data_IF_687055016088
#
_entry.id   IF_687055016088
#
_cell.length_a   1.000
_cell.length_b   1.000
_cell.length_c   1.000
_cell.angle_alpha   90.00
_cell.angle_beta   90.00
_cell.angle_gamma   90.00
#
_symmetry.space_group_name_H-M   'P 1'
#
loop_
_entity.id
_entity.type
_entity.pdbx_description
1 polymer ?
#
# COMPACT_ATOMS: atom_id res chain seq x y z
N UNK A 1 10.99 -25.32 -11.87
CA UNK A 1 11.10 -25.07 -10.87
C UNK A 1 11.31 -24.63 -11.04
N UNK A 2 11.49 -24.04 -10.37
CA UNK A 2 11.31 -23.27 -10.11
C UNK A 2 11.24 -23.01 -9.81
N UNK A 3 11.46 -23.06 -10.15
CA UNK A 3 11.46 -22.67 -9.01
C UNK A 3 11.43 -21.87 -9.06
N UNK A 4 11.80 -21.24 -9.24
CA UNK A 4 11.35 -20.12 -8.70
C UNK A 4 11.15 -19.21 -8.21
N UNK A 5 10.22 -19.55 -7.01
CA UNK A 5 9.72 -19.19 -5.75
C UNK A 5 10.76 -19.32 -4.65
N UNK A 6 11.92 -19.96 -5.06
CA UNK A 6 13.04 -20.29 -4.13
C UNK A 6 13.65 -18.97 -3.73
N UNK A 7 13.77 -18.31 -5.12
CA UNK A 7 13.83 -16.57 -4.93
C UNK A 7 13.31 -15.45 -4.35
N UNK A 8 12.02 -15.86 -4.75
CA UNK A 8 10.85 -14.78 -3.70
C UNK A 8 11.27 -15.17 -1.88
N UNK A 9 11.60 -16.03 -1.95
CA UNK A 9 12.14 -16.53 0.06
C UNK A 9 13.55 -16.54 0.44
N UNK A 10 14.47 -15.93 -0.12
CA UNK A 10 16.13 -15.74 -0.21
C UNK A 10 15.99 -14.34 -0.58
N UNK A 11 14.98 -13.64 -0.85
CA UNK A 11 15.13 -11.79 -0.57
C UNK A 11 14.58 -11.44 0.23
N UNK A 12 14.76 -10.89 0.98
CA UNK A 12 13.55 -9.59 1.94
C UNK A 12 12.98 -9.05 0.55
N UNK A 13 11.87 -9.01 0.86
CA UNK A 13 10.53 -8.07 0.36
C UNK A 13 10.01 -6.85 1.62
N UNK A 14 9.68 -5.95 0.75
CA UNK A 14 9.08 -4.64 1.66
C UNK A 14 7.89 -4.26 0.38
N UNK A 15 6.87 -3.82 1.04
CA UNK A 15 5.85 -2.87 0.45
C UNK A 15 5.95 -1.37 0.24
N UNK A 16 5.61 -0.37 -0.18
CA UNK A 16 5.52 0.66 -0.06
C UNK A 16 4.21 1.08 -0.54
N UNK A 17 3.21 1.94 0.25
CA UNK A 17 2.35 2.63 -0.14
C UNK A 17 2.58 4.04 0.02
N UNK A 18 2.06 4.49 -1.55
CA UNK A 18 2.64 5.86 -1.62
C UNK A 18 1.11 6.47 -2.03
N UNK A 19 0.62 7.19 -0.94
CA UNK A 19 -0.68 8.23 -1.04
C UNK A 19 -0.26 9.69 -1.47
N UNK A 20 -0.88 9.72 -2.80
CA UNK A 20 -0.80 11.25 -3.32
C UNK A 20 -1.87 11.47 -3.24
N UNK A 21 -1.83 12.86 -3.65
CA UNK A 21 -3.27 13.60 -3.05
C UNK A 21 -3.97 13.29 -4.34
N UNK A 22 -3.87 13.21 -5.15
CA UNK A 22 -4.37 12.51 -7.12
C UNK A 22 -4.67 11.19 -7.64
N UNK A 23 -3.39 10.32 -6.83
CA UNK A 23 -3.77 8.94 -7.09
C UNK A 23 -2.44 8.41 -6.21
N UNK A 24 -2.68 6.84 -5.71
CA UNK A 24 -2.33 5.82 -4.64
C UNK A 24 -1.37 4.81 -6.02
N UNK A 25 -0.53 4.54 -4.85
CA UNK A 25 0.16 3.19 -5.75
C UNK A 25 0.79 2.56 -4.72
N UNK A 26 1.23 1.14 -4.68
CA UNK A 26 2.03 0.07 -4.07
C UNK A 26 2.98 -0.38 -4.95
N UNK A 27 4.10 -0.61 -3.90
CA UNK A 27 5.34 -1.31 -4.80
C UNK A 27 5.75 -2.30 -4.20
N UNK A 28 6.13 -3.36 -4.85
CA UNK A 28 7.00 -4.19 -4.23
C UNK A 28 8.24 -3.86 -4.29
N UNK A 29 8.93 -3.56 -3.38
CA UNK A 29 10.63 -3.57 -3.40
C UNK A 29 11.20 -4.61 -2.70
N UNK A 30 12.58 -5.23 -3.07
CA UNK A 30 13.87 -5.92 -2.54
C UNK A 30 15.19 -5.62 -3.08
N UNK A 31 16.05 -5.67 -2.11
CA UNK A 31 17.65 -5.40 -2.85
C UNK A 31 18.11 -6.90 -2.49
N UNK A 32 18.55 -6.63 -4.17
CA UNK A 32 19.20 -7.88 -4.82
C UNK A 32 20.88 -7.36 -5.14
N UNK A 33 21.59 -8.19 -4.07
CA UNK A 33 23.34 -7.91 -5.14
C UNK A 33 23.55 -6.14 -4.76
N UNK A 34 23.08 -5.63 -3.72
CA UNK A 34 22.80 -4.27 -3.74
C UNK A 34 22.32 -3.47 -4.17
N UNK A 35 21.70 -3.94 -5.43
CA UNK A 35 20.07 -3.09 -6.48
C UNK A 35 19.19 -3.51 -5.60
N UNK A 36 18.77 -2.08 -5.85
CA UNK A 36 16.75 -1.99 -5.27
C UNK A 36 16.28 -2.63 -6.74
N UNK A 37 15.42 -3.54 -6.75
CA UNK A 37 14.60 -4.14 -7.66
C UNK A 37 13.30 -3.89 -6.83
N UNK A 38 12.46 -2.92 -7.77
CA UNK A 38 11.06 -2.80 -7.46
C UNK A 38 9.93 -2.90 -8.69
N UNK A 39 8.93 -3.00 -8.09
CA UNK A 39 7.93 -3.51 -9.22
C UNK A 39 6.58 -2.54 -8.56
N UNK A 40 5.47 -1.88 -9.50
CA UNK A 40 4.77 -1.62 -8.74
C UNK A 40 3.52 -2.90 -9.39
N UNK A 41 2.92 -3.02 -7.49
CA UNK A 41 1.34 -3.77 -7.85
C UNK A 41 0.11 -3.41 -7.90
N UNK A 42 -0.14 -2.43 -7.42
CA UNK A 42 -1.05 -1.60 -7.61
C UNK A 42 -1.30 -0.07 -7.93
N UNK A 43 -2.05 0.64 -8.63
CA UNK A 43 -2.25 2.04 -9.09
C UNK A 43 -3.70 2.36 -8.98
N UNK A 44 -4.31 3.66 -8.22
CA UNK A 44 -5.54 3.49 -7.89
C UNK A 44 -5.75 5.27 -7.48
N UNK A 45 -6.86 5.83 -8.16
CA UNK A 45 -7.13 7.19 -8.17
C UNK A 45 -7.41 7.38 -6.68
N UNK A 46 -7.47 8.70 -6.34
CA UNK A 46 -7.48 9.34 -4.77
C UNK A 46 -8.73 10.36 -5.14
N UNK A 47 -9.94 10.34 -4.21
CA UNK A 47 -11.01 11.23 -5.11
C UNK A 47 -11.50 11.87 -4.19
N UNK A 48 -11.84 12.88 -3.74
CA UNK A 48 -12.29 13.64 -2.95
C UNK A 48 -13.76 13.58 -3.23
N UNK A 49 -14.83 13.29 -1.71
CA UNK A 49 -16.23 13.25 -1.96
C UNK A 49 -16.90 14.92 -1.24
N UNK A 50 -17.60 15.34 -1.58
CA UNK A 50 -18.31 16.66 -1.16
C UNK A 50 -19.66 16.19 -0.28
N UNK A 51 -19.75 16.27 0.79
CA UNK A 51 -20.86 16.20 1.44
C UNK A 51 -21.35 16.96 2.46
N UNK A 52 -22.28 17.84 2.50
CA UNK A 52 -23.20 18.45 3.65
C UNK A 52 -22.19 20.05 3.26
N UNK A 53 -21.48 20.66 2.03
CA UNK A 53 -20.53 21.81 2.36
C UNK A 53 -19.10 21.56 2.46
N UNK A 54 -18.54 20.42 3.37
CA UNK A 54 -17.04 19.98 2.89
C UNK A 54 -16.82 18.78 2.10
N UNK A 55 -15.45 19.03 1.85
CA UNK A 55 -14.69 18.27 1.21
C UNK A 55 -13.93 16.97 1.92
N UNK A 56 -13.82 15.93 1.86
CA UNK A 56 -13.54 14.76 2.46
C UNK A 56 -12.52 13.77 1.77
N UNK A 57 -11.37 13.16 2.24
CA UNK A 57 -11.33 11.99 1.46
C UNK A 57 -11.52 10.72 2.14
N UNK A 58 -11.62 9.81 1.01
CA UNK A 58 -12.51 8.34 1.07
C UNK A 58 -11.35 7.45 1.50
N UNK A 59 -10.97 7.62 2.58
CA UNK A 59 -10.03 6.98 4.01
C UNK A 59 -11.13 5.62 3.80
N UNK A 60 -11.51 4.73 3.86
CA UNK A 60 -12.10 3.25 3.64
C UNK A 60 -11.42 3.10 2.41
N UNK A 61 -11.75 3.62 1.16
CA UNK A 61 -11.21 3.23 0.15
C UNK A 61 -9.49 3.05 -0.02
N UNK A 62 -9.22 4.01 0.89
CA UNK A 62 -7.71 4.06 0.44
C UNK A 62 -7.51 2.80 1.66
N UNK A 63 -7.53 2.74 2.43
CA UNK A 63 -7.39 1.26 3.02
C UNK A 63 -7.79 0.18 2.44
N UNK A 64 -9.02 -0.16 1.62
CA UNK A 64 -9.25 -1.28 1.08
C UNK A 64 -8.04 -1.49 0.13
N UNK A 65 -7.79 -0.49 -0.45
CA UNK A 65 -6.40 -0.64 -2.01
C UNK A 65 -5.48 -1.12 -0.86
N UNK A 66 -5.23 -0.48 0.36
CA UNK A 66 -3.90 -1.26 0.95
C UNK A 66 -4.25 -2.77 1.23
N UNK A 67 -5.20 -3.27 1.40
CA UNK A 67 -5.23 -4.51 1.85
C UNK A 67 -5.51 -4.98 0.07
N UNK A 68 -6.08 -4.85 -0.87
CA UNK A 68 -6.00 -5.46 -2.16
C UNK A 68 -4.65 -5.53 -2.36
N UNK A 69 -3.74 -4.63 -2.41
CA UNK A 69 -2.24 -4.80 -2.64
C UNK A 69 -1.53 -6.37 -1.18
N UNK A 70 -2.18 -5.98 -0.14
CA UNK A 70 -1.74 -7.26 0.36
C UNK A 70 -2.00 -8.74 0.00
N UNK A 71 -3.15 -8.64 -0.60
CA UNK A 71 -3.53 -9.86 -1.31
C UNK A 71 -3.12 -9.86 -2.52
N UNK A 72 -2.46 -9.39 -3.35
CA UNK A 72 -1.16 -9.68 -4.26
C UNK A 72 -0.35 -10.33 -4.17
N UNK A 73 0.28 -9.54 -2.88
CA UNK A 73 1.28 -10.40 -2.66
C UNK A 73 1.28 -11.82 -1.93
N UNK A 74 0.12 -11.95 -1.06
CA UNK A 74 -0.08 -13.00 -0.48
C UNK A 74 0.04 -14.03 -1.57
N UNK A 75 -1.07 -13.73 -2.98
CA UNK A 75 -1.13 -14.57 -3.96
C UNK A 75 -0.08 -15.41 -4.83
N UNK A 76 1.35 -13.72 -4.74
CA UNK A 76 2.37 -14.56 -5.37
C UNK A 76 3.37 -15.35 -4.13
N UNK A 77 2.40 -15.57 -2.99
CA UNK A 77 3.71 -16.69 -2.21
C UNK A 77 5.02 -15.32 -1.47
N UNK A 78 4.82 -14.04 -1.80
CA UNK A 78 5.95 -13.25 -1.08
C UNK A 78 5.46 -12.78 0.08
N UNK A 79 6.50 -13.11 0.80
CA UNK A 79 6.46 -13.06 1.93
C UNK A 79 6.96 -11.13 2.34
N UNK A 80 6.56 -10.68 3.04
CA UNK A 80 6.96 -9.34 3.40
C UNK A 80 7.30 -9.13 4.48
N UNK A 81 8.64 -8.41 4.45
CA UNK A 81 9.32 -8.12 5.92
C UNK A 81 8.78 -7.05 6.67
N UNK A 82 8.24 -5.70 6.17
CA UNK A 82 7.87 -5.02 6.38
C UNK A 82 7.46 -4.10 5.49
N UNK A 83 6.63 -3.10 5.92
CA UNK A 83 5.21 -2.18 5.05
C UNK A 83 5.63 -0.57 5.51
N UNK A 84 6.02 0.36 4.63
CA UNK A 84 6.16 1.66 4.88
C UNK A 84 4.75 2.68 4.31
N UNK A 85 4.04 3.12 4.83
CA UNK A 85 3.29 3.91 3.62
C UNK A 85 3.37 5.77 4.50
N UNK A 86 3.57 6.23 3.05
CA UNK A 86 3.45 7.65 2.54
C UNK A 86 2.67 8.39 2.07
N UNK A 87 2.60 9.49 2.37
CA UNK A 87 1.20 10.21 2.37
C UNK A 87 1.29 11.83 2.40
N UNK A 88 0.72 12.67 2.22
CA UNK A 88 0.39 13.72 1.86
C UNK A 88 -0.03 14.25 3.27
N UNK A 89 0.39 16.02 3.56
CA UNK A 89 0.59 16.63 4.88
C UNK A 89 -0.92 16.89 5.04
N UNK A 90 -1.07 17.87 5.83
CA UNK A 90 -1.86 18.54 6.39
C UNK A 90 -3.42 18.18 6.58
N UNK A 91 -3.74 17.27 6.39
CA UNK A 91 -5.33 16.28 6.94
C UNK A 91 -4.68 14.84 7.97
N UNK A 92 -5.61 14.62 8.46
CA UNK A 92 -6.01 13.56 9.49
C UNK A 92 -7.79 12.94 9.38
N UNK A 93 -7.31 12.03 10.27
CA UNK A 93 -8.51 11.23 10.88
C UNK A 93 -9.05 10.88 11.82
N UNK A 94 -9.98 11.19 12.61
CA UNK A 94 -9.87 10.77 14.14
C UNK A 94 -10.60 8.76 14.12
N UNK A 95 -9.75 8.28 14.63
CA UNK A 95 -10.10 7.37 15.31
C UNK A 95 -10.30 6.67 16.80
N UNK A 96 -11.64 5.89 16.76
CA UNK A 96 -12.50 5.73 18.27
C UNK A 96 -11.33 4.49 18.82
N UNK A 97 -11.49 4.26 20.05
CA UNK A 97 -10.31 3.20 20.90
C UNK A 97 -11.31 1.83 20.38
N UNK A 98 -12.26 1.64 19.48
CA UNK A 98 -12.61 0.42 18.99
C UNK A 98 -11.69 0.28 17.30
N UNK A 99 -10.78 1.23 16.85
CA UNK A 99 -10.10 1.20 15.69
C UNK A 99 -11.17 1.99 14.61
N UNK A 100 -12.63 2.35 14.64
CA UNK A 100 -13.02 2.88 13.86
C UNK A 100 -13.20 4.16 13.49
N UNK A 101 -13.29 4.87 12.14
CA UNK A 101 -13.09 6.17 12.33
C UNK A 101 -14.24 6.97 12.74
N UNK A 102 -14.07 7.85 13.07
CA UNK A 102 -15.19 8.79 13.91
C UNK A 102 -16.20 9.64 13.02
#
# INVERSE_FOLDING_TARGET
MNTNHSTTTSCPCFMAVDLGATSGRTILGSVEKGQLIQRELTRFPNRITQLGGHFYWDIYALYDEVIRALRVVADEGVRLQSIGIDTWGVDFVCVGKDGNVL
#
